data_IF_594410182489
#
_entry.id   IF_594410182489
#
_cell.length_a   1.000
_cell.length_b   1.000
_cell.length_c   1.000
_cell.angle_alpha   90.00
_cell.angle_beta   90.00
_cell.angle_gamma   90.00
#
_symmetry.space_group_name_H-M   'P 1'
#
loop_
_entity.id
_entity.type
_entity.pdbx_description
1 polymer ?
#
# COMPACT_ATOMS: atom_id res chain seq x y z
N UNK A 1 24.21 68.98 8.84
CA UNK A 1 24.13 70.62 8.14
C UNK A 1 23.22 69.94 7.10
N UNK A 2 22.16 70.85 7.62
CA UNK A 2 21.16 71.18 6.59
C UNK A 2 19.91 70.76 5.94
N UNK A 3 18.75 70.44 5.98
CA UNK A 3 17.75 71.19 6.08
C UNK A 3 17.25 71.18 3.97
N UNK A 4 16.04 70.77 3.82
CA UNK A 4 15.05 71.54 4.37
C UNK A 4 14.00 70.91 3.34
N UNK A 5 12.54 70.86 3.44
CA UNK A 5 11.73 72.21 3.77
C UNK A 5 10.73 72.21 2.65
N UNK A 6 9.68 72.39 2.82
CA UNK A 6 8.74 73.18 2.65
C UNK A 6 7.67 72.53 1.20
N UNK A 7 6.04 72.49 1.54
CA UNK A 7 5.29 73.24 2.22
C UNK A 7 4.06 73.21 0.93
N UNK A 8 3.06 72.29 0.88
CA UNK A 8 1.65 73.07 1.95
C UNK A 8 0.84 74.29 0.24
N UNK A 9 -0.34 73.88 -0.10
CA UNK A 9 -1.05 74.87 0.01
C UNK A 9 -2.18 74.19 -1.27
N UNK A 10 -3.03 73.49 -0.51
CA UNK A 10 -5.05 74.93 -0.61
C UNK A 10 -5.20 75.41 -1.68
N UNK A 11 -6.43 74.87 -2.61
CA UNK A 11 -7.16 75.87 -2.89
C UNK A 11 -8.71 75.26 -3.84
N UNK A 12 -9.87 75.15 -3.22
CA UNK A 12 -11.11 75.65 -3.04
C UNK A 12 -11.86 74.92 -3.79
N UNK A 13 -12.88 74.13 -3.83
CA UNK A 13 -14.44 74.02 -4.08
C UNK A 13 -14.60 74.69 -5.19
N UNK A 14 -15.57 73.84 -6.16
CA UNK A 14 -16.88 74.51 -6.74
C UNK A 14 -17.94 73.41 -6.65
N UNK A 15 -18.87 73.92 -6.34
CA UNK A 15 -20.45 73.01 -6.02
C UNK A 15 -20.94 73.01 -7.82
N UNK A 16 -21.28 71.78 -7.97
CA UNK A 16 -21.84 70.88 -9.11
C UNK A 16 -22.86 69.78 -8.75
N UNK A 17 -24.21 70.18 -8.24
CA UNK A 17 -26.08 69.93 -8.44
C UNK A 17 -25.92 69.47 -9.72
N UNK A 18 -26.22 67.99 -9.98
CA UNK A 18 -27.18 67.46 -10.37
C UNK A 18 -27.72 66.09 -10.67
N UNK A 19 -29.00 65.87 -10.13
CA UNK A 19 -29.84 64.43 -10.76
C UNK A 19 -29.31 63.32 -11.05
N UNK A 20 -30.52 62.41 -9.62
CA UNK A 20 -30.02 61.32 -9.89
C UNK A 20 -30.50 60.16 -11.47
N UNK A 21 -30.01 59.34 -11.24
CA UNK A 21 -30.64 57.96 -11.85
C UNK A 21 -30.42 56.81 -10.85
N UNK A 22 -31.13 56.23 -10.30
CA UNK A 22 -31.04 55.17 -9.90
C UNK A 22 -31.04 53.62 -10.52
N UNK A 23 -29.37 53.32 -11.04
CA UNK A 23 -28.92 52.35 -11.36
C UNK A 23 -29.09 51.24 -10.56
N UNK A 24 -30.33 50.41 -10.15
CA UNK A 24 -30.21 49.36 -9.22
C UNK A 24 -29.39 47.99 -10.09
N UNK A 25 -28.51 47.93 -10.21
CA UNK A 25 -27.33 46.69 -9.81
C UNK A 25 -28.03 45.36 -9.36
N UNK A 26 -28.82 44.82 -10.27
CA UNK A 26 -28.73 43.28 -9.68
C UNK A 26 -27.68 42.09 -9.95
N UNK A 27 -26.99 42.24 -8.14
CA UNK A 27 -26.50 41.19 -8.35
C UNK A 27 -26.77 39.68 -8.32
N UNK A 28 -26.53 39.13 -9.35
CA UNK A 28 -26.96 37.72 -9.94
C UNK A 28 -25.27 36.91 -9.12
N UNK A 29 -25.71 36.66 -8.03
CA UNK A 29 -24.89 35.63 -7.26
C UNK A 29 -24.84 34.46 -7.89
N UNK A 30 -23.81 34.43 -8.70
CA UNK A 30 -23.29 33.01 -9.73
C UNK A 30 -23.19 32.28 -8.52
N UNK A 31 -23.87 31.22 -7.75
CA UNK A 31 -24.00 29.98 -6.76
C UNK A 31 -23.27 29.34 -7.62
N UNK A 32 -21.68 29.30 -7.48
CA UNK A 32 -20.67 28.14 -7.80
C UNK A 32 -20.92 26.55 -7.14
N UNK A 33 -21.93 25.97 -7.72
CA UNK A 33 -22.24 24.64 -7.30
C UNK A 33 -20.71 24.32 -7.31
N UNK A 34 -20.17 24.16 -5.98
CA UNK A 34 -18.63 22.88 -6.02
C UNK A 34 -19.34 21.64 -6.12
N UNK A 35 -19.31 20.87 -7.07
CA UNK A 35 -19.79 19.27 -7.12
C UNK A 35 -19.31 18.72 -5.98
N UNK A 36 -20.16 18.55 -4.87
CA UNK A 36 -19.98 17.88 -3.72
C UNK A 36 -19.00 16.77 -4.30
N UNK A 37 -17.51 16.16 -3.80
CA UNK A 37 -16.78 14.68 -4.00
C UNK A 37 -18.11 13.84 -4.50
N UNK A 38 -17.94 13.42 -5.46
CA UNK A 38 -18.93 12.39 -5.50
C UNK A 38 -18.15 10.82 -5.06
N UNK A 39 -18.78 10.95 -4.03
CA UNK A 39 -18.50 9.54 -2.95
C UNK A 39 -19.06 8.37 -3.88
N UNK A 40 -18.19 7.56 -4.19
CA UNK A 40 -18.31 5.97 -4.89
C UNK A 40 -19.15 5.79 -4.24
N UNK A 41 -20.37 5.43 -5.51
CA UNK A 41 -22.09 4.66 -4.85
C UNK A 41 -21.23 3.67 -4.61
N UNK A 42 -21.88 2.90 -3.33
CA UNK A 42 -21.52 1.38 -2.77
C UNK A 42 -22.20 0.41 -3.89
N UNK A 43 -21.61 -0.51 -3.54
CA UNK A 43 -21.90 -1.49 -4.61
C UNK A 43 -23.22 -2.30 -4.74
N UNK A 44 -23.82 -2.47 -5.67
CA UNK A 44 -25.60 -2.65 -5.70
C UNK A 44 -25.67 -3.84 -4.92
N UNK A 45 -25.04 -4.41 -4.58
CA UNK A 45 -25.08 -6.20 -3.38
C UNK A 45 -24.62 -6.12 -2.21
N UNK A 46 -24.17 -4.85 -1.74
CA UNK A 46 -23.54 -4.34 -0.39
C UNK A 46 -24.54 -4.86 0.35
N UNK A 47 -25.75 -3.70 -0.19
CA UNK A 47 -27.06 -3.84 0.73
C UNK A 47 -27.53 -5.23 1.22
N UNK A 48 -27.47 -6.19 0.21
CA UNK A 48 -27.86 -7.28 0.34
C UNK A 48 -26.74 -8.43 1.50
N UNK A 49 -25.45 -7.46 1.24
CA UNK A 49 -24.82 -8.41 2.59
C UNK A 49 -24.64 -7.86 3.45
N UNK A 50 -24.92 -6.60 3.75
CA UNK A 50 -25.39 -6.12 5.20
C UNK A 50 -26.42 -6.53 5.88
N UNK A 51 -27.16 -6.86 4.81
CA UNK A 51 -28.80 -7.64 5.36
C UNK A 51 -28.16 -8.68 5.77
N UNK A 52 -27.34 -9.77 5.04
CA UNK A 52 -27.13 -11.07 5.42
C UNK A 52 -26.27 -11.43 6.62
N UNK A 53 -25.44 -10.25 6.56
CA UNK A 53 -24.36 -10.15 8.00
C UNK A 53 -24.79 -9.24 8.94
N UNK A 54 -25.97 -8.96 9.40
CA UNK A 54 -26.23 -7.96 10.56
C UNK A 54 -25.31 -7.49 11.45
N UNK A 55 -24.42 -8.21 11.95
CA UNK A 55 -23.63 -8.20 13.62
C UNK A 55 -22.22 -7.21 12.97
N UNK A 56 -21.76 -7.26 11.67
CA UNK A 56 -20.72 -6.59 11.22
C UNK A 56 -20.80 -4.90 10.84
N UNK A 57 -22.63 -4.59 11.02
CA UNK A 57 -22.97 -3.30 10.57
C UNK A 57 -22.82 -2.18 12.25
N UNK A 58 -21.99 -1.21 11.57
CA UNK A 58 -21.69 -0.44 12.70
C UNK A 58 -20.61 -0.74 13.51
N UNK A 59 -19.88 -2.29 13.42
CA UNK A 59 -18.62 -1.87 14.01
C UNK A 59 -17.29 -1.38 13.66
N UNK A 60 -16.69 -1.05 14.44
CA UNK A 60 -15.32 -0.91 14.22
C UNK A 60 -14.37 -1.94 14.75
N UNK A 61 -13.52 -2.30 13.18
CA UNK A 61 -12.25 -3.54 13.48
C UNK A 61 -10.87 -3.25 13.48
N UNK A 62 -10.32 -3.63 13.88
CA UNK A 62 -8.90 -3.04 13.99
C UNK A 62 -8.09 -4.12 12.89
N UNK A 63 -7.41 -3.59 11.69
CA UNK A 63 -6.16 -4.24 11.03
C UNK A 63 -5.13 -4.08 10.92
N UNK A 64 -4.68 -5.27 11.86
CA UNK A 64 -3.20 -5.23 11.37
C UNK A 64 -2.09 -4.69 10.58
N UNK A 65 -1.37 -3.83 10.12
CA UNK A 65 -0.53 -3.33 9.10
C UNK A 65 0.94 -3.51 9.05
N UNK A 66 1.78 -3.44 8.35
CA UNK A 66 2.93 -3.35 8.29
C UNK A 66 3.49 -2.19 7.76
N UNK A 67 3.00 -0.66 7.51
CA UNK A 67 3.01 0.82 6.49
C UNK A 67 4.55 1.10 6.39
N UNK A 68 5.14 0.15 5.61
CA UNK A 68 6.32 0.02 4.93
C UNK A 68 6.35 -0.72 2.91
N UNK A 69 5.64 -0.58 2.69
CA UNK A 69 5.13 -0.99 1.05
C UNK A 69 4.65 -0.04 0.39
N UNK A 70 5.11 1.08 0.13
CA UNK A 70 4.95 2.14 -0.65
C UNK A 70 3.64 1.63 -1.88
N UNK A 71 2.65 2.46 -1.96
CA UNK A 71 1.77 1.91 -3.38
C UNK A 71 1.18 0.98 -2.61
N UNK A 72 0.93 0.16 -1.64
CA UNK A 72 0.09 -1.08 -0.88
C UNK A 72 -0.56 -0.63 0.30
N UNK A 73 0.48 -0.10 1.65
CA UNK A 73 0.64 0.74 2.63
C UNK A 73 1.84 1.36 2.99
N UNK A 74 1.23 2.76 3.50
CA UNK A 74 2.31 3.56 4.20
C UNK A 74 1.53 4.54 4.88
N UNK A 75 3.14 5.30 5.77
CA UNK A 75 2.55 6.34 6.29
C UNK A 75 2.08 7.47 5.30
N UNK A 76 1.09 8.63 5.57
CA UNK A 76 0.90 9.50 4.51
C UNK A 76 1.97 10.20 4.93
N UNK A 77 2.63 10.93 3.80
CA UNK A 77 3.55 11.93 4.14
C UNK A 77 3.25 13.66 4.12
N UNK A 78 2.18 13.76 4.41
CA UNK A 78 0.99 15.09 4.80
C UNK A 78 0.67 14.99 6.15
N UNK A 79 0.19 13.70 6.66
CA UNK A 79 -0.15 13.21 7.74
C UNK A 79 0.35 12.31 8.28
N UNK A 80 1.16 12.54 9.51
CA UNK A 80 1.53 10.75 9.77
C UNK A 80 0.99 10.29 10.44
N UNK A 81 -0.29 10.69 11.14
CA UNK A 81 -1.43 10.29 11.88
C UNK A 81 -2.39 9.27 11.10
N UNK A 82 -2.15 9.23 9.64
CA UNK A 82 -2.77 8.40 9.09
C UNK A 82 -2.04 7.20 7.79
N UNK A 83 -2.85 6.28 7.50
CA UNK A 83 -2.17 5.47 6.23
C UNK A 83 -2.82 5.74 5.31
N UNK A 84 -2.18 5.35 4.53
CA UNK A 84 -2.65 5.40 2.62
C UNK A 84 -1.87 4.47 1.93
N UNK A 85 -2.48 3.83 1.03
CA UNK A 85 -2.23 3.03 -0.46
C UNK A 85 -3.54 2.39 -0.90
N UNK A 86 -3.02 1.23 -1.48
CA UNK A 86 -3.93 0.12 -2.08
C UNK A 86 -4.69 -0.39 -1.08
N UNK A 87 -3.72 -1.15 -0.15
CA UNK A 87 -4.52 -2.17 0.65
C UNK A 87 -5.34 -1.42 2.10
N UNK A 88 -5.17 -0.11 2.11
CA UNK A 88 -6.13 1.23 3.13
C UNK A 88 -7.04 1.29 2.16
N UNK A 89 -7.80 1.61 1.43
CA UNK A 89 -8.68 2.39 0.44
C UNK A 89 -9.35 0.47 0.19
N UNK A 90 -8.93 -0.32 0.05
CA UNK A 90 -9.31 -1.53 -0.68
C UNK A 90 -10.12 -2.32 1.32
N UNK A 91 -9.13 -2.40 1.93
CA UNK A 91 -10.08 -2.27 3.50
C UNK A 91 -11.12 -1.79 4.09
N UNK A 92 -10.73 -0.06 3.52
CA UNK A 92 -12.19 0.62 3.18
C UNK A 92 -13.36 0.43 2.78
N UNK A 93 -13.20 -0.30 1.35
CA UNK A 93 -14.20 -0.30 0.00
C UNK A 93 -14.70 -1.57 0.67
N UNK A 94 -14.18 -2.43 1.35
CA UNK A 94 -14.84 -3.82 2.13
C UNK A 94 -15.61 -3.51 3.19
N UNK A 95 -14.88 -2.36 4.05
CA UNK A 95 -15.41 -2.10 4.94
C UNK A 95 -17.31 -1.31 4.90
N UNK A 96 -17.01 -0.66 3.87
CA UNK A 96 -18.21 0.13 3.70
C UNK A 96 -19.31 -0.75 2.27
N UNK A 97 -18.46 -1.98 2.45
CA UNK A 97 -19.77 -2.89 1.96
C UNK A 97 -20.62 -2.80 2.64
N UNK A 98 -19.72 -3.97 3.62
CA UNK A 98 -20.30 -4.67 4.70
C UNK A 98 -20.93 -3.65 6.47
N UNK A 99 -20.77 -2.64 5.78
CA UNK A 99 -21.17 -1.63 7.16
C UNK A 99 -20.40 -1.68 8.33
N UNK A 100 -18.53 -1.83 8.61
CA UNK A 100 -18.09 -1.23 9.38
C UNK A 100 -17.23 -0.61 9.26
N UNK A 101 -15.95 -0.36 10.19
CA UNK A 101 -15.32 0.70 9.71
C UNK A 101 -14.33 -0.01 10.42
N UNK A 102 -12.62 0.45 9.94
CA UNK A 102 -11.42 -0.12 9.88
C UNK A 102 -10.70 0.56 10.87
N UNK A 103 -9.90 0.45 11.70
CA UNK A 103 -8.46 1.34 12.56
C UNK A 103 -7.36 0.72 12.35
N UNK A 104 -6.64 0.94 12.53
CA UNK A 104 -5.31 0.70 12.34
C UNK A 104 -4.44 0.30 13.84
N UNK A 105 -4.00 -1.05 13.03
CA UNK A 105 -2.80 -1.36 14.39
C UNK A 105 -1.25 -1.35 13.67
N UNK A 106 -0.31 -0.58 13.57
CA UNK A 106 1.39 -0.58 13.20
C UNK A 106 1.76 -1.87 13.92
N UNK A 107 2.23 -2.45 13.34
CA UNK A 107 2.97 -3.52 13.58
C UNK A 107 4.62 -4.05 12.76
N UNK A 108 5.46 -5.10 12.86
CA UNK A 108 6.09 -5.73 12.35
C UNK A 108 5.92 -6.33 11.64
N UNK A 109 6.36 -6.31 10.03
CA UNK A 109 5.74 -8.11 9.47
C UNK A 109 5.90 -9.25 9.83
N UNK A 110 6.73 -10.03 10.69
CA UNK A 110 6.93 -10.92 11.29
C UNK A 110 5.45 -11.50 12.64
N UNK A 111 5.23 -9.58 12.64
CA UNK A 111 3.63 -9.92 14.32
C UNK A 111 1.99 -9.79 13.52
N UNK A 112 2.56 -9.50 12.23
CA UNK A 112 0.95 -9.62 11.68
C UNK A 112 0.13 -10.25 11.83
N UNK A 113 0.48 -11.76 11.38
CA UNK A 113 -0.69 -12.91 12.22
C UNK A 113 -0.67 -13.27 13.50
N UNK A 114 0.62 -13.13 14.35
CA UNK A 114 0.31 -12.95 15.61
C UNK A 114 -0.80 -11.97 16.28
N UNK A 115 -0.72 -10.95 15.86
CA UNK A 115 -1.49 -9.99 16.04
C UNK A 115 -2.36 -10.34 15.61
N UNK A 116 -3.31 -11.45 14.40
CA UNK A 116 -4.25 -11.65 14.66
C UNK A 116 -4.86 -12.69 15.40
N UNK A 117 -4.20 -13.67 15.35
CA UNK A 117 -4.20 -14.95 15.89
C UNK A 117 -4.32 -14.61 17.52
N UNK A 118 -3.60 -13.66 18.24
CA UNK A 118 -4.17 -12.84 19.76
C UNK A 118 -5.25 -12.75 19.61
N UNK A 119 -6.33 -12.03 18.91
CA UNK A 119 -7.31 -11.36 19.06
C UNK A 119 -6.83 -9.71 19.06
N UNK A 120 -6.10 -8.74 18.91
CA UNK A 120 -5.16 -7.68 18.77
C UNK A 120 -5.86 -7.05 17.87
N UNK A 121 -5.96 -7.96 16.47
CA UNK A 121 -6.21 -7.64 15.42
C UNK A 121 -7.80 -8.27 14.85
N UNK A 122 -8.62 -7.78 14.49
CA UNK A 122 -9.60 -8.55 13.63
C UNK A 122 -9.57 -9.28 12.42
N UNK A 123 -8.38 -8.36 11.12
CA UNK A 123 -8.27 -8.63 9.87
C UNK A 123 -6.94 -8.00 9.76
N UNK A 124 -6.29 -8.46 8.92
CA UNK A 124 -4.28 -8.49 7.87
C UNK A 124 -5.15 -7.98 6.82
N UNK A 125 -4.89 -6.67 6.00
CA UNK A 125 -4.99 -5.96 4.91
C UNK A 125 -3.61 -5.27 4.70
N UNK A 126 -2.33 -5.82 4.16
CA UNK A 126 -0.85 -5.61 4.59
C UNK A 126 -0.09 -6.39 3.89
N UNK A 127 0.02 -5.89 2.20
CA UNK A 127 0.48 -6.60 1.59
C UNK A 127 0.90 -8.28 1.74
N UNK A 128 0.44 -8.92 2.45
CA UNK A 128 0.87 -10.42 3.32
C UNK A 128 0.73 -11.43 1.92
N UNK A 129 1.78 -12.22 1.34
CA UNK A 129 1.49 -13.23 0.75
C UNK A 129 1.19 -14.30 1.67
N UNK A 130 -0.50 -15.10 0.95
CA UNK A 130 -0.87 -15.97 1.42
C UNK A 130 0.43 -17.25 0.94
N UNK A 131 0.35 -17.90 2.37
CA UNK A 131 1.06 -19.10 1.74
C UNK A 131 0.69 -20.22 2.68
N UNK A 132 0.47 -22.12 2.24
CA UNK A 132 0.19 -22.77 3.07
C UNK A 132 0.83 -22.89 4.13
N UNK A 133 2.16 -22.68 4.57
CA UNK A 133 2.51 -22.45 5.82
C UNK A 133 1.96 -21.23 6.83
N UNK A 134 1.43 -20.15 5.99
CA UNK A 134 0.88 -18.70 6.63
C UNK A 134 -0.90 -19.33 6.84
N UNK A 135 -1.26 -20.15 6.02
CA UNK A 135 -2.63 -21.02 5.92
C UNK A 135 -3.02 -21.47 7.58
N UNK A 136 -1.85 -22.30 8.26
CA UNK A 136 -2.01 -22.85 9.27
C UNK A 136 -2.45 -21.95 10.32
N UNK A 137 -1.93 -20.65 10.31
CA UNK A 137 -2.74 -19.56 11.67
C UNK A 137 -3.89 -18.53 11.02
N UNK A 138 -3.83 -18.04 9.75
CA UNK A 138 -4.95 -17.49 9.28
C UNK A 138 -5.86 -18.61 8.05
N UNK A 139 -7.01 -17.74 7.98
CA UNK A 139 -7.40 -18.23 6.55
C UNK A 139 -7.03 -16.85 5.78
N UNK A 140 -7.21 -16.90 4.58
CA UNK A 140 -6.91 -16.21 3.44
C UNK A 140 -8.34 -16.10 2.21
N UNK A 141 -7.93 -14.91 1.87
CA UNK A 141 -8.71 -14.64 0.73
C UNK A 141 -8.05 -13.56 -0.08
N UNK A 142 -7.46 -14.58 -1.18
CA UNK A 142 -6.52 -14.23 -2.11
C UNK A 142 -7.26 -12.72 -2.84
N UNK A 143 -6.17 -11.18 -3.38
CA UNK A 143 -7.12 -10.33 -4.34
C UNK A 143 -5.99 -9.88 -5.31
N UNK A 144 -4.22 -10.25 -5.61
CA UNK A 144 -3.72 -9.74 -6.51
C UNK A 144 -2.75 -10.88 -6.52
N UNK A 145 -2.46 -10.53 -7.95
CA UNK A 145 -1.37 -11.45 -8.33
C UNK A 145 0.06 -11.23 -7.54
N UNK A 146 1.25 -11.24 -7.26
CA UNK A 146 2.71 -10.63 -7.19
C UNK A 146 3.80 -10.95 -7.73
N UNK A 147 4.81 -10.24 -7.99
CA UNK A 147 6.01 -10.19 -8.70
C UNK A 147 7.47 -9.61 -8.03
N UNK A 148 8.27 -10.54 -7.53
CA UNK A 148 9.08 -10.11 -7.27
C UNK A 148 10.35 -9.38 -8.15
N UNK A 149 10.49 -8.34 -7.45
CA UNK A 149 11.86 -7.92 -8.74
C UNK A 149 13.19 -8.10 -7.48
N UNK A 150 14.27 -8.11 -8.47
CA UNK A 150 15.32 -8.68 -8.01
C UNK A 150 16.16 -6.94 -7.90
N UNK A 151 16.77 -6.50 -6.28
CA UNK A 151 17.13 -5.02 -6.30
C UNK A 151 18.60 -5.43 -6.59
N UNK A 152 19.63 -4.66 -6.94
CA UNK A 152 21.02 -5.28 -7.25
C UNK A 152 22.05 -3.40 -7.48
N UNK A 153 23.42 -3.83 -6.69
CA UNK A 153 23.76 -2.49 -6.96
C UNK A 153 24.33 -2.31 -8.96
N UNK A 154 24.21 -1.09 -8.67
CA UNK A 154 24.47 -0.33 -10.13
C UNK A 154 25.35 -1.25 -11.19
N UNK A 155 24.82 -2.03 -12.36
CA UNK A 155 25.70 -2.80 -13.11
C UNK A 155 26.02 -4.34 -12.43
N UNK A 156 25.04 -4.64 -11.33
CA UNK A 156 24.97 -5.77 -11.56
C UNK A 156 26.38 -6.89 -10.89
N UNK A 157 27.05 -5.93 -10.43
CA UNK A 157 28.47 -6.75 -9.82
C UNK A 157 28.98 -8.06 -9.69
N UNK A 158 27.82 -8.95 -9.16
CA UNK A 158 27.91 -10.29 -8.77
C UNK A 158 26.67 -11.01 -9.94
N UNK A 159 26.25 -10.44 -10.67
CA UNK A 159 25.90 -11.25 -12.05
C UNK A 159 24.43 -11.97 -11.44
N UNK A 160 23.80 -11.28 -10.51
CA UNK A 160 22.72 -12.01 -9.96
C UNK A 160 21.20 -11.88 -10.97
N UNK A 161 20.28 -12.77 -11.17
CA UNK A 161 19.58 -13.19 -12.00
C UNK A 161 18.14 -13.24 -11.66
N UNK A 162 18.25 -14.17 -10.59
CA UNK A 162 16.71 -14.56 -10.21
C UNK A 162 17.52 -15.20 -8.66
N UNK A 163 16.79 -16.16 -8.37
CA UNK A 163 16.46 -17.41 -7.22
C UNK A 163 16.99 -18.24 -7.73
N UNK A 164 18.30 -18.37 -8.25
CA UNK A 164 18.93 -19.65 -8.89
C UNK A 164 20.32 -19.48 -8.60
N UNK A 165 20.87 -20.08 -9.21
CA UNK A 165 21.83 -20.34 -8.90
C UNK A 165 23.58 -19.54 -8.96
N UNK A 166 22.92 -17.86 -9.41
CA UNK A 166 23.58 -16.79 -9.57
C UNK A 166 23.25 -16.30 -8.15
N UNK A 167 22.29 -16.63 -6.60
CA UNK A 167 22.55 -16.11 -5.76
C UNK A 167 23.84 -16.83 -4.89
N UNK A 168 24.31 -18.02 -5.14
CA UNK A 168 25.58 -18.43 -4.83
C UNK A 168 26.81 -17.63 -4.40
N UNK A 169 27.29 -17.69 -3.26
CA UNK A 169 27.73 -16.94 -2.68
C UNK A 169 27.16 -15.48 -2.48
N UNK A 170 26.40 -14.93 -2.79
CA UNK A 170 26.46 -13.29 -2.39
C UNK A 170 25.42 -13.41 -1.14
N UNK A 171 25.34 -12.07 -0.63
CA UNK A 171 24.87 -11.30 0.48
C UNK A 171 23.54 -11.10 0.33
N UNK A 172 22.35 -11.79 0.56
CA UNK A 172 20.88 -11.20 0.52
C UNK A 172 20.81 -10.63 1.52
N UNK A 173 20.12 -9.31 1.32
CA UNK A 173 19.46 -8.28 2.41
C UNK A 173 17.74 -8.61 2.40
N UNK A 174 17.47 -9.27 3.89
CA UNK A 174 15.78 -9.65 3.58
C UNK A 174 15.12 -9.14 4.67
N UNK A 175 13.52 -9.41 3.98
CA UNK A 175 13.12 -8.60 5.64
C UNK A 175 12.61 -9.77 6.83
N UNK A 176 12.55 -9.83 7.62
CA UNK A 176 12.18 -11.02 8.62
C UNK A 176 10.79 -10.95 8.70
N UNK A 177 10.65 -12.49 8.49
CA UNK A 177 9.00 -13.24 7.78
C UNK A 177 8.88 -13.04 7.17
N UNK A 178 9.98 -12.66 5.40
CA UNK A 178 8.92 -12.45 4.61
C UNK A 178 9.22 -13.87 3.68
N UNK A 179 8.18 -14.30 2.33
CA UNK A 179 8.59 -15.31 1.89
C UNK A 179 10.26 -15.72 0.74
N UNK A 180 10.95 -14.68 0.49
CA UNK A 180 12.18 -14.51 0.44
C UNK A 180 13.23 -14.99 1.10
N UNK A 181 13.52 -14.60 2.03
CA UNK A 181 13.63 -15.81 3.30
C UNK A 181 14.31 -17.19 3.03
N UNK A 182 12.88 -17.97 3.48
CA UNK A 182 13.36 -19.30 2.92
C UNK A 182 13.50 -19.56 1.48
N UNK A 183 13.05 -18.90 0.44
CA UNK A 183 13.23 -19.12 -0.87
C UNK A 183 14.78 -19.00 -0.87
N UNK A 184 15.66 -17.92 -0.39
CA UNK A 184 17.27 -17.90 -0.23
C UNK A 184 17.79 -18.59 0.56
N UNK A 185 17.41 -19.33 1.87
CA UNK A 185 17.33 -20.12 2.40
C UNK A 185 17.36 -21.75 1.79
N UNK A 186 16.51 -21.87 0.78
CA UNK A 186 16.54 -22.94 -0.10
C UNK A 186 17.68 -23.24 -0.88
N UNK A 187 18.10 -22.15 -1.43
CA UNK A 187 19.80 -22.10 -2.33
C UNK A 187 20.90 -22.56 -2.08
N UNK A 188 20.66 -23.07 -0.52
CA UNK A 188 22.02 -23.29 0.12
C UNK A 188 22.39 -24.43 -0.49
N UNK A 189 21.55 -25.86 -0.47
CA UNK A 189 21.57 -26.88 -0.59
C UNK A 189 22.04 -27.28 -1.98
N UNK A 190 21.25 -26.48 -2.72
CA UNK A 190 21.57 -26.36 -4.31
C UNK A 190 22.66 -25.62 -4.98
N UNK A 191 23.63 -24.81 -4.00
CA UNK A 191 24.87 -23.57 -3.92
C UNK A 191 25.73 -25.02 -4.12
N UNK A 192 25.50 -25.90 -2.91
CA UNK A 192 26.21 -27.07 -2.41
C UNK A 192 26.77 -28.33 -3.20
N UNK A 193 25.67 -28.70 -4.23
CA UNK A 193 25.26 -29.63 -4.89
C UNK A 193 26.41 -28.91 -6.30
N UNK A 194 26.12 -27.55 -6.31
CA UNK A 194 26.73 -27.19 -7.52
C UNK A 194 28.21 -26.73 -7.35
N UNK A 195 28.57 -27.35 -6.23
CA UNK A 195 30.14 -26.91 -5.68
C UNK A 195 30.45 -25.51 -5.83
N UNK A 196 29.44 -24.92 -5.49
CA UNK A 196 29.74 -23.12 -5.14
C UNK A 196 29.25 -22.74 -3.71
N UNK A 197 29.81 -21.64 -2.98
CA UNK A 197 29.48 -20.88 -1.60
C UNK A 197 28.05 -21.16 -1.35
N UNK A 198 27.17 -21.23 -0.42
CA UNK A 198 25.72 -21.02 -0.14
C UNK A 198 25.82 -19.42 0.06
N UNK A 199 24.46 -18.77 -0.20
CA UNK A 199 24.06 -17.51 -0.16
C UNK A 199 23.59 -17.15 1.27
N UNK A 200 24.27 -16.21 2.00
CA UNK A 200 24.37 -15.65 3.24
C UNK A 200 23.15 -14.50 3.74
N UNK A 201 22.44 -14.62 4.33
CA UNK A 201 21.06 -13.73 5.09
C UNK A 201 21.00 -12.64 5.68
N UNK A 202 20.91 -11.48 5.53
CA UNK A 202 21.06 -10.46 6.40
C UNK A 202 19.96 -9.99 6.56
N UNK A 203 19.08 -10.06 7.68
CA UNK A 203 17.69 -9.32 8.25
C UNK A 203 17.75 -8.69 8.94
N UNK A 204 16.50 -7.71 7.88
CA UNK A 204 16.32 -6.48 8.52
C UNK A 204 14.94 -6.19 9.00
N UNK A 205 14.29 -5.47 9.68
CA UNK A 205 12.55 -5.48 9.98
C UNK A 205 12.06 -4.51 8.95
N UNK A 206 12.48 -3.72 8.28
CA UNK A 206 11.52 -2.84 7.12
C UNK A 206 13.02 -2.56 5.89
N UNK A 207 12.05 -2.60 4.61
CA UNK A 207 12.46 -2.24 3.03
C UNK A 207 13.91 -1.13 3.49
N UNK A 208 13.64 -0.02 4.23
CA UNK A 208 14.70 0.92 3.75
C UNK A 208 16.23 0.24 4.45
N UNK A 209 16.12 -0.71 5.50
CA UNK A 209 17.31 -0.94 6.01
C UNK A 209 18.01 -1.94 5.21
N UNK A 210 17.31 -2.71 4.17
CA UNK A 210 17.73 -3.86 3.39
C UNK A 210 18.15 -2.86 2.33
N UNK A 211 17.84 -1.76 1.19
CA UNK A 211 18.09 -0.96 0.38
C UNK A 211 19.27 -0.19 0.96
N UNK A 212 19.43 0.20 2.25
CA UNK A 212 20.80 1.14 2.61
C UNK A 212 22.23 -0.17 2.80
N UNK A 213 21.31 -1.53 2.76
CA UNK A 213 22.40 -2.31 2.93
C UNK A 213 23.14 -2.79 1.44
N UNK A 214 22.52 -2.22 0.51
CA UNK A 214 22.86 -2.66 -0.98
C UNK A 214 23.76 -1.37 -1.35
N UNK A 215 23.55 -0.67 -0.56
CA UNK A 215 23.69 1.49 -0.98
C UNK A 215 25.07 1.05 -0.39
N UNK A 216 25.27 0.21 1.19
CA UNK A 216 26.30 0.43 1.82
C UNK A 216 27.29 -0.49 1.54
N UNK A 217 27.24 -1.29 0.48
CA UNK A 217 28.11 -2.35 -0.12
C UNK A 217 28.21 -4.03 0.84
N UNK A 218 27.28 -3.92 2.27
CA UNK A 218 26.76 -4.59 3.05
C UNK A 218 26.25 -5.96 2.45
N UNK A 219 25.31 -5.92 1.38
CA UNK A 219 24.10 -6.68 0.88
C UNK A 219 24.96 -6.61 -0.56
N UNK A 220 24.25 -7.69 -1.40
CA UNK A 220 24.67 -7.46 -3.11
C UNK A 220 23.48 -7.64 -3.49
N UNK A 221 22.18 -8.33 -3.11
CA UNK A 221 21.21 -8.30 -3.43
C UNK A 221 19.58 -8.22 -2.23
N UNK A 222 18.36 -7.85 -2.34
CA UNK A 222 17.36 -7.39 -1.87
C UNK A 222 16.66 -7.72 -2.79
N UNK A 223 15.42 -9.03 -2.50
CA UNK A 223 14.41 -9.76 -3.50
C UNK A 223 13.22 -8.97 -2.58
N UNK A 224 12.00 -8.29 -3.16
CA UNK A 224 11.15 -8.38 -2.33
C UNK A 224 9.98 -7.70 -3.99
N UNK A 225 8.30 -7.38 -3.56
CA UNK A 225 7.52 -6.96 -4.42
C UNK A 225 8.22 -5.94 -5.32
N UNK A 226 8.19 -6.31 -6.48
CA UNK A 226 8.63 -5.54 -8.06
C UNK A 226 8.08 -3.96 -7.96
N UNK A 227 7.40 -3.28 -6.84
CA UNK A 227 7.26 -1.82 -6.61
C UNK A 227 7.50 -1.69 -5.73
N UNK A 228 8.15 -2.27 -4.54
CA UNK A 228 9.59 -2.27 -3.86
C UNK A 228 10.38 -1.72 -4.33
N UNK A 229 10.85 -2.52 -4.99
CA UNK A 229 12.44 -2.64 -5.85
C UNK A 229 12.49 -1.47 -7.20
N UNK A 230 10.95 -1.18 -7.64
CA UNK A 230 10.99 0.27 -8.95
C UNK A 230 11.16 1.48 -8.26
N UNK A 231 10.48 1.67 -6.72
CA UNK A 231 10.50 3.13 -5.98
C UNK A 231 12.01 2.68 -5.59
N UNK A 232 13.02 1.87 -5.39
CA UNK A 232 14.30 1.91 -4.96
C UNK A 232 14.91 2.36 -5.88
N UNK A 233 14.89 1.79 -7.05
CA UNK A 233 15.47 2.22 -8.56
C UNK A 233 15.07 3.64 -8.91
N UNK A 234 13.86 3.92 -8.50
CA UNK A 234 13.29 5.38 -8.76
C UNK A 234 13.93 6.76 -8.02
N UNK A 235 14.46 5.93 -6.82
CA UNK A 235 14.65 6.58 -6.03
C UNK A 235 16.72 6.72 -5.81
N UNK A 236 16.93 5.62 -6.39
CA UNK A 236 18.77 5.67 -6.28
C UNK A 236 18.85 5.46 -8.20
N UNK A 237 18.83 6.40 -9.24
CA UNK A 237 18.82 5.65 -10.39
C UNK A 237 20.75 5.18 -11.11
N UNK A 238 21.27 6.34 -10.16
CA UNK A 238 22.81 5.26 -10.80
C UNK A 238 23.39 4.90 -9.79
N UNK A 239 22.69 4.34 -8.38
CA UNK A 239 23.26 3.42 -7.69
C UNK A 239 22.96 2.08 -7.67
N UNK A 240 21.42 2.08 -7.97
CA UNK A 240 20.96 0.41 -7.83
C UNK A 240 20.07 0.35 -9.05
N UNK A 241 20.15 -1.03 -9.32
CA UNK A 241 18.84 -1.59 -10.73
C UNK A 241 18.15 -2.34 -10.10
N UNK A 242 17.07 -2.78 -10.97
CA UNK A 242 16.39 -4.17 -11.28
C UNK A 242 16.86 -5.00 -12.02
N UNK A 243 17.68 -5.88 -11.38
CA UNK A 243 18.07 -7.17 -12.37
C UNK A 243 17.39 -7.83 -13.43
N UNK A 244 15.95 -8.26 -12.58
CA UNK A 244 14.96 -9.15 -13.40
C UNK A 244 13.56 -8.78 -12.24
N UNK A 245 12.36 -9.19 -12.78
CA UNK A 245 11.09 -9.70 -12.17
C UNK A 245 10.91 -11.29 -12.34
N UNK A 246 10.78 -11.21 -11.06
CA UNK A 246 10.86 -13.09 -10.77
C UNK A 246 9.40 -13.07 -10.17
N UNK A 247 8.55 -14.38 -11.46
CA UNK A 247 7.44 -14.79 -10.68
C UNK A 247 7.44 -15.81 -9.17
N UNK A 248 6.83 -15.50 -8.30
CA UNK A 248 6.45 -16.64 -6.93
C UNK A 248 5.16 -17.45 -7.03
N UNK A 249 5.30 -18.44 -6.64
CA UNK A 249 3.73 -19.19 -6.86
C UNK A 249 2.75 -18.77 -5.44
N UNK A 250 2.80 -17.48 -5.16
CA UNK A 250 2.45 -16.82 -4.09
C UNK A 250 0.84 -15.50 -4.73
N UNK A 251 0.35 -15.33 -3.81
CA UNK A 251 -0.50 -13.91 -4.27
C UNK A 251 -0.61 -13.32 -3.06
N UNK A 252 -1.11 -12.35 -2.88
CA UNK A 252 -1.50 -11.08 -2.05
C UNK A 252 -2.59 -11.60 -1.31
N UNK A 253 -3.02 -11.58 0.13
CA UNK A 253 -4.48 -12.31 0.53
C UNK A 253 -4.75 -11.10 1.25
N UNK A 254 -6.08 -11.02 2.04
CA UNK A 254 -6.72 -10.54 3.37
C UNK A 254 -6.49 -12.05 4.05
N UNK A 255 -5.81 -11.58 5.07
CA UNK A 255 -6.09 -12.78 6.61
C UNK A 255 -6.89 -12.34 7.63
N UNK A 256 -7.49 -13.74 7.82
CA UNK A 256 -8.83 -13.39 8.79
C UNK A 256 -8.36 -14.23 9.65
N UNK A 257 -9.25 -14.29 10.99
CA UNK A 257 -9.09 -15.76 12.21
C UNK A 257 -9.82 -16.93 11.24
N UNK A 258 -8.99 -18.18 11.82
CA UNK A 258 -9.61 -19.38 10.99
C UNK A 258 -10.59 -19.81 11.92
N UNK A 259 -10.70 -19.38 13.12
CA UNK A 259 -12.39 -19.45 13.53
C UNK A 259 -13.56 -18.84 13.47
N UNK A 260 -13.26 -17.62 12.63
CA UNK A 260 -14.29 -16.54 12.41
C UNK A 260 -14.68 -16.86 10.46
N UNK A 261 -15.47 -18.48 10.07
CA UNK A 261 -15.35 -18.66 8.55
C UNK A 261 -16.57 -17.54 8.29
N UNK A 262 -17.73 -17.61 9.36
CA UNK A 262 -18.56 -16.64 8.32
C UNK A 262 -18.07 -14.93 8.29
N UNK A 263 -17.00 -14.58 8.82
CA UNK A 263 -16.59 -13.60 8.49
C UNK A 263 -15.61 -13.38 7.57
N UNK A 264 -14.90 -14.50 7.46
CA UNK A 264 -14.24 -14.86 5.93
C UNK A 264 -14.90 -14.54 4.78
N UNK A 265 -15.91 -15.18 4.68
CA UNK A 265 -17.20 -16.04 3.67
C UNK A 265 -17.81 -14.02 3.86
N UNK A 266 -17.75 -13.23 4.58
CA UNK A 266 -18.45 -12.13 4.15
C UNK A 266 -17.81 -10.96 3.56
N UNK A 267 -16.06 -11.06 3.66
CA UNK A 267 -15.29 -10.26 3.49
C UNK A 267 -14.73 -10.96 1.93
N UNK A 268 -15.20 -12.37 1.74
CA UNK A 268 -14.82 -12.54 0.36
C UNK A 268 -15.79 -12.01 -0.58
N UNK A 269 -17.43 -12.15 -0.23
CA UNK A 269 -18.50 -11.44 -0.88
C UNK A 269 -18.89 -10.33 -0.70
N UNK A 270 -17.97 -9.54 -0.12
CA UNK A 270 -17.58 -7.74 -0.03
C UNK A 270 -16.62 -7.52 -1.99
N UNK A 271 -15.29 -8.28 -0.83
CA UNK A 271 -14.55 -8.14 -2.20
C UNK A 271 -15.03 -8.48 -3.80
N UNK A 272 -15.64 -9.23 -4.06
CA UNK A 272 -16.28 -9.94 -5.54
C UNK A 272 -16.71 -8.50 -5.34
N UNK A 273 -17.98 -7.76 -4.94
CA UNK A 273 -18.98 -6.73 -5.26
C UNK A 273 -18.03 -5.88 -5.31
N UNK A 274 -16.92 -5.33 -4.53
CA UNK A 274 -15.74 -4.74 -4.81
C UNK A 274 -15.07 -4.66 -6.17
N UNK A 275 -14.86 -5.74 -6.51
CA UNK A 275 -14.40 -6.12 -7.84
C UNK A 275 -15.01 -5.55 -9.02
N UNK A 276 -16.40 -6.58 -8.57
CA UNK A 276 -17.50 -6.02 -10.20
C UNK A 276 -17.59 -4.48 -10.35
N UNK A 277 -17.95 -4.05 -9.25
CA UNK A 277 -18.06 -2.72 -9.51
C UNK A 277 -16.61 -1.53 -9.99
N UNK A 278 -15.58 -2.16 -10.01
CA UNK A 278 -14.94 -1.63 -10.53
C UNK A 278 -13.78 -1.11 -9.95
N UNK A 279 -14.05 -1.09 -8.47
CA UNK A 279 -13.35 -0.39 -7.79
C UNK A 279 -11.90 -0.62 -7.58
N UNK A 280 -11.75 -2.20 -7.45
CA UNK A 280 -10.04 -2.77 -7.35
C UNK A 280 -9.17 -2.58 -8.45
N UNK A 281 -10.24 -2.76 -9.42
CA UNK A 281 -9.11 -1.68 -10.83
C UNK A 281 -9.05 -0.46 -10.91
N UNK A 282 -9.28 0.36 -10.34
CA UNK A 282 -9.58 1.91 -9.84
C UNK A 282 -8.12 1.97 -8.80
N UNK A 283 -8.29 1.44 -8.03
CA UNK A 283 -7.50 1.47 -6.96
C UNK A 283 -6.15 0.73 -6.81
N UNK A 284 -5.86 0.08 -8.02
CA UNK A 284 -4.70 -0.39 -8.82
C UNK A 284 -3.99 0.88 -9.65
N UNK A 285 -5.00 1.57 -10.13
CA UNK A 285 -4.59 2.78 -11.23
C UNK A 285 -4.27 3.81 -10.30
N UNK A 286 -5.16 4.03 -9.36
CA UNK A 286 -4.96 5.11 -8.28
C UNK A 286 -3.24 4.95 -7.25
N UNK A 287 -2.91 3.95 -7.20
CA UNK A 287 -1.60 3.74 -6.51
C UNK A 287 -0.43 3.51 -7.55
N UNK A 288 -0.95 3.61 -8.81
CA UNK A 288 0.32 3.26 -9.66
C UNK A 288 0.93 2.00 -9.43
N UNK A 289 -0.23 0.64 -9.26
CA UNK A 289 0.24 -0.20 -8.86
C UNK A 289 -0.34 -1.23 -10.26
N UNK A 290 0.93 -2.27 -11.22
CA UNK A 290 0.25 -2.66 -11.99
C UNK A 290 -1.33 -3.64 -12.05
N UNK A 291 -2.10 -3.10 -13.09
CA UNK A 291 -3.44 -3.64 -13.60
C UNK A 291 -3.13 -5.35 -13.62
N UNK A 292 -2.04 -5.60 -14.02
CA UNK A 292 -2.18 -7.14 -14.64
C UNK A 292 -2.20 -7.65 -13.08
N UNK A 293 -1.58 -7.25 -12.17
CA UNK A 293 -1.68 -7.82 -10.42
C UNK A 293 -3.14 -8.21 -9.89
N UNK A 294 -4.24 -7.70 -10.60
CA UNK A 294 -5.58 -8.13 -10.84
C UNK A 294 -5.86 -9.46 -10.67
N UNK A 295 -6.32 -10.24 -9.36
CA UNK A 295 -6.66 -11.88 -9.27
C UNK A 295 -8.59 -11.26 -8.32
N UNK A 296 -8.90 -12.46 -9.21
CA UNK A 296 -10.03 -12.75 -8.98
C UNK A 296 -9.70 -13.90 -7.71
N UNK A 297 -10.70 -13.23 -6.48
CA UNK A 297 -10.98 -14.04 -5.13
C UNK A 297 -11.14 -15.25 -5.13
N UNK A 298 -9.60 -15.71 -4.17
CA UNK A 298 -9.85 -17.42 -3.84
C UNK A 298 -9.86 -17.10 -2.45
N UNK A 299 -9.89 -18.70 -2.02
CA UNK A 299 -9.61 -19.15 -0.52
C UNK A 299 -8.65 -19.73 -0.71
N UNK A 300 -7.76 -19.39 0.49
CA UNK A 300 -6.46 -20.28 0.72
C UNK A 300 -6.74 -20.91 2.40
N UNK A 301 -6.92 -21.86 2.68
CA UNK A 301 -6.95 -22.48 4.13
C UNK A 301 -5.90 -23.40 3.74
N UNK A 302 -5.34 -23.98 5.19
CA UNK A 302 -4.34 -24.90 5.57
C UNK A 302 -4.57 -26.54 5.01
N UNK A 303 -5.69 -26.92 4.82
CA UNK A 303 -6.38 -27.81 4.19
C UNK A 303 -6.39 -27.84 3.06
#
# INVERSE_FOLDING_TARGET
MREGGGNMQNWLFTKARHAGLAALTAIVALMVLVPAGAQAATPPGCAALQAKYPDLKGKTLVNAINPHTPGYEAIDPKDPSKYVGFDIDLGEAIGDCLGFKLTYKAVTFAALLTTLASGQADIVISDIYATKERAKAADFITYSKVFDGVLVAKGNPKGIHGIDLTLCGAAAAENTGFVEVPLVQDMGPKCKEAGKPEPTLQLYDNNANCIQAILAGRADTYINDVNTVDQAVKAYPDKLEKAIAVTIPYSVGIAVPKNKPEFRDAVLAALIEVQKAGIHMELLKKWELDVNNFKEPDILTAD
#
